data_IF_135314385836
#
_entry.id   IF_135314385836
#
_cell.length_a   1.000
_cell.length_b   1.000
_cell.length_c   1.000
_cell.angle_alpha   90.00
_cell.angle_beta   90.00
_cell.angle_gamma   90.00
#
_symmetry.space_group_name_H-M   'P 1'
#
loop_
_entity.id
_entity.type
_entity.pdbx_description
1 polymer ?
#
# COMPACT_ATOMS: atom_id res chain seq x y z
N UNK A 1 10.73 55.68 -5.98
CA UNK A 1 11.20 54.60 -6.58
C UNK A 1 10.41 53.53 -6.50
N UNK A 2 9.06 53.03 -6.84
CA UNK A 2 7.88 51.71 -7.19
C UNK A 2 9.35 50.71 -7.95
N UNK A 3 9.90 49.55 -6.96
CA UNK A 3 10.29 48.87 -7.85
C UNK A 3 9.27 47.76 -7.79
N UNK A 4 9.16 47.52 -8.84
CA UNK A 4 7.70 46.73 -9.50
C UNK A 4 7.96 45.21 -9.10
N UNK A 5 7.77 44.69 -8.33
CA UNK A 5 7.87 43.25 -8.06
C UNK A 5 7.32 42.93 -9.26
N UNK A 6 8.61 41.99 -10.20
CA UNK A 6 8.20 41.41 -11.40
C UNK A 6 7.70 40.14 -10.85
N UNK A 7 6.52 39.66 -12.17
CA UNK A 7 6.05 38.10 -12.25
C UNK A 7 6.56 37.07 -11.23
N UNK A 8 6.53 36.65 -10.56
CA UNK A 8 6.95 35.52 -9.82
C UNK A 8 6.63 33.91 -10.83
N UNK A 9 7.96 33.54 -11.12
CA UNK A 9 8.03 32.99 -12.32
C UNK A 9 7.25 31.90 -11.72
N UNK A 10 6.86 31.07 -12.17
CA UNK A 10 5.92 29.78 -11.66
C UNK A 10 6.81 28.81 -11.70
N UNK A 11 7.25 27.97 -10.27
CA UNK A 11 8.25 27.29 -9.94
C UNK A 11 7.68 26.14 -10.42
N UNK A 12 7.88 25.02 -10.95
CA UNK A 12 7.27 23.34 -11.05
C UNK A 12 8.19 23.04 -10.25
N UNK A 13 7.31 21.89 -9.41
CA UNK A 13 8.11 20.55 -8.51
C UNK A 13 7.72 19.49 -9.19
N UNK A 14 8.51 18.68 -9.83
CA UNK A 14 8.52 17.69 -10.94
C UNK A 14 8.58 16.46 -9.23
N UNK A 15 7.27 15.59 -9.62
CA UNK A 15 7.10 14.75 -8.43
C UNK A 15 7.42 12.93 -9.81
N UNK A 16 8.51 12.41 -9.34
CA UNK A 16 8.34 11.00 -10.10
C UNK A 16 6.98 10.31 -9.36
N UNK A 17 6.38 9.42 -10.82
CA UNK A 17 5.59 8.54 -9.88
C UNK A 17 5.17 7.12 -10.43
N UNK A 18 5.53 6.26 -9.99
CA UNK A 18 6.11 4.96 -10.54
C UNK A 18 5.08 3.76 -9.86
N UNK A 19 4.23 3.39 -10.77
CA UNK A 19 3.26 2.53 -10.49
C UNK A 19 2.88 1.46 -11.36
N UNK A 20 2.20 0.12 -11.76
CA UNK A 20 1.99 -0.50 -12.31
C UNK A 20 0.75 -0.45 -13.44
N UNK A 21 1.09 -0.08 -14.63
CA UNK A 21 0.07 0.32 -14.92
C UNK A 21 -0.68 -0.71 -16.18
N UNK A 22 0.08 -1.11 -16.63
CA UNK A 22 0.20 -2.78 -17.34
C UNK A 22 0.84 -4.14 -16.73
N UNK A 23 0.03 -5.53 -17.19
CA UNK A 23 0.40 -6.37 -16.72
C UNK A 23 -0.80 -6.83 -15.45
N UNK A 24 0.17 -7.82 -14.13
CA UNK A 24 -0.54 -7.96 -13.10
C UNK A 24 -0.09 -6.75 -12.13
N UNK A 25 -1.62 -6.62 -11.17
CA UNK A 25 -1.12 -5.13 -10.48
C UNK A 25 -2.06 -3.82 -11.09
N UNK A 26 -2.21 -3.67 -12.42
CA UNK A 26 -2.64 -2.58 -13.46
C UNK A 26 -3.78 -1.95 -12.25
N UNK A 27 -4.49 -3.07 -11.68
CA UNK A 27 -6.12 -2.59 -10.69
C UNK A 27 -5.68 -1.57 -9.84
N UNK A 28 -4.57 -2.22 -8.74
CA UNK A 28 -3.66 -1.58 -7.92
C UNK A 28 -2.71 -0.24 -8.65
N UNK A 29 -2.40 -0.15 -9.38
CA UNK A 29 -1.67 1.37 -10.09
C UNK A 29 -2.71 1.82 -10.74
N UNK A 30 -4.02 1.88 -10.67
CA UNK A 30 -4.91 2.14 -11.27
C UNK A 30 -5.87 3.54 -10.22
N UNK A 31 -5.67 2.21 -8.89
CA UNK A 31 -6.38 2.99 -7.42
C UNK A 31 -5.20 4.00 -6.81
N UNK A 32 -3.74 3.58 -7.14
CA UNK A 32 -2.93 4.72 -6.65
C UNK A 32 -3.04 6.03 -7.30
N UNK A 33 -2.97 5.92 -8.96
CA UNK A 33 -3.26 7.21 -9.70
C UNK A 33 -4.04 8.14 -9.74
N UNK A 34 -5.28 7.34 -8.88
CA UNK A 34 -6.91 7.90 -8.84
C UNK A 34 -6.30 8.39 -7.82
N UNK A 35 -6.32 7.92 -6.47
CA UNK A 35 -5.84 8.65 -5.43
C UNK A 35 -4.98 10.24 -5.18
N UNK A 36 -3.91 9.58 -6.26
CA UNK A 36 -2.87 10.84 -6.22
C UNK A 36 -3.56 11.95 -6.92
N UNK A 37 -4.20 12.03 -8.30
CA UNK A 37 -4.47 13.00 -9.13
C UNK A 37 -5.84 13.56 -8.60
N UNK A 38 -6.51 12.65 -7.44
CA UNK A 38 -7.35 13.53 -6.61
C UNK A 38 -6.98 14.22 -5.82
N UNK A 39 -5.99 13.99 -4.96
CA UNK A 39 -5.94 14.71 -4.09
C UNK A 39 -4.64 15.83 -4.65
N UNK A 40 -4.44 16.08 -5.45
CA UNK A 40 -3.96 17.18 -6.58
C UNK A 40 -5.01 17.85 -6.54
N UNK A 41 -5.91 17.30 -7.51
CA UNK A 41 -7.18 18.22 -8.28
C UNK A 41 -7.78 19.23 -7.16
N UNK A 42 -7.76 18.38 -6.21
CA UNK A 42 -8.37 19.18 -5.03
C UNK A 42 -7.78 20.32 -4.17
N UNK A 43 -6.37 19.49 -3.90
CA UNK A 43 -5.53 20.49 -3.25
C UNK A 43 -4.53 21.65 -3.63
N UNK A 44 -4.46 21.37 -5.01
CA UNK A 44 -3.53 22.42 -5.50
C UNK A 44 -3.58 23.93 -5.48
N UNK A 45 -4.38 24.61 -4.83
CA UNK A 45 -4.53 25.99 -4.24
C UNK A 45 -4.02 26.13 -2.77
N UNK A 46 -3.63 24.80 -2.07
CA UNK A 46 -2.87 24.84 -0.82
C UNK A 46 -1.74 24.99 -0.68
N UNK A 47 -0.79 24.77 -2.21
CA UNK A 47 0.02 25.22 -2.48
C UNK A 47 1.00 27.00 -2.52
N UNK A 48 2.09 27.35 -2.44
CA UNK A 48 1.96 28.80 -2.19
C UNK A 48 2.21 29.23 -3.20
N UNK A 49 2.08 30.64 -3.43
CA UNK A 49 1.74 31.47 -4.84
C UNK A 49 2.99 31.25 -5.44
N UNK A 50 2.57 30.29 -6.80
CA UNK A 50 3.44 30.46 -7.85
C UNK A 50 4.23 29.20 -7.84
N UNK A 51 3.76 28.23 -7.01
CA UNK A 51 4.41 27.06 -6.94
C UNK A 51 3.34 26.07 -7.49
N UNK A 52 3.82 24.74 -8.80
CA UNK A 52 2.70 24.12 -8.96
C UNK A 52 3.70 22.26 -8.42
N UNK A 53 2.75 21.42 -8.97
CA UNK A 53 3.13 19.84 -8.61
C UNK A 53 2.70 19.46 -10.50
N UNK A 54 3.90 18.56 -10.88
CA UNK A 54 3.52 18.08 -11.57
C UNK A 54 3.95 16.30 -11.41
N UNK A 55 3.15 15.35 -11.68
CA UNK A 55 3.23 14.31 -11.75
C UNK A 55 3.88 13.72 -12.96
N UNK A 56 5.07 13.26 -13.35
CA UNK A 56 5.45 12.40 -14.12
C UNK A 56 5.43 11.00 -13.93
N UNK A 57 4.55 10.49 -14.69
CA UNK A 57 4.49 9.19 -14.45
C UNK A 57 5.28 8.03 -15.14
N UNK A 58 5.34 6.84 -14.56
CA UNK A 58 6.37 5.66 -15.49
C UNK A 58 5.20 4.14 -14.64
N UNK A 59 5.09 3.32 -15.82
CA UNK A 59 4.92 2.24 -15.68
C UNK A 59 5.99 1.17 -15.26
N UNK A 60 5.92 0.72 -14.15
CA UNK A 60 6.83 -0.55 -13.94
C UNK A 60 6.76 -1.51 -14.20
N UNK A 61 5.02 -1.97 -15.27
CA UNK A 61 4.60 -3.48 -15.62
C UNK A 61 4.83 -4.72 -14.74
N UNK A 62 4.97 -4.56 -13.56
CA UNK A 62 4.57 -5.28 -12.21
C UNK A 62 5.06 -5.53 -11.64
N UNK A 63 5.81 -6.46 -10.82
CA UNK A 63 6.84 -7.00 -9.98
C UNK A 63 8.04 -7.13 -10.63
N UNK A 64 8.76 -6.04 -11.34
CA UNK A 64 10.03 -5.81 -11.85
C UNK A 64 11.31 -5.09 -11.59
N UNK A 65 11.98 -5.29 -11.01
CA UNK A 65 12.85 -4.90 -10.24
C UNK A 65 13.98 -3.81 -11.02
N UNK A 66 13.94 -4.26 -11.93
CA UNK A 66 15.09 -4.40 -13.16
C UNK A 66 13.96 -3.12 -14.05
N UNK A 67 12.80 -2.95 -14.17
CA UNK A 67 12.39 -2.13 -14.80
C UNK A 67 11.98 -0.74 -13.91
N UNK A 68 11.90 -1.17 -12.90
CA UNK A 68 11.40 0.16 -11.67
C UNK A 68 12.79 0.68 -11.66
N UNK A 69 13.95 -0.71 -11.56
CA UNK A 69 14.97 0.97 -11.18
C UNK A 69 15.35 1.45 -12.38
N UNK A 70 15.54 1.24 -13.71
CA UNK A 70 15.13 1.66 -15.13
C UNK A 70 13.89 3.14 -15.24
N UNK A 71 13.23 3.18 -14.99
CA UNK A 71 12.24 4.15 -14.82
C UNK A 71 12.68 4.78 -13.56
N UNK A 72 13.02 4.75 -12.50
CA UNK A 72 13.94 5.33 -11.40
C UNK A 72 14.93 6.64 -12.14
N UNK A 73 15.77 5.54 -12.62
CA UNK A 73 16.77 6.30 -13.06
C UNK A 73 16.65 7.58 -14.21
N UNK A 74 15.48 6.78 -15.15
CA UNK A 74 15.28 7.83 -15.88
C UNK A 74 14.50 9.24 -15.51
N UNK A 75 13.34 9.33 -14.42
CA UNK A 75 12.74 9.96 -13.76
C UNK A 75 13.94 11.01 -13.12
N UNK A 76 15.01 10.88 -12.58
CA UNK A 76 16.15 11.15 -11.35
C UNK A 76 16.76 12.07 -12.70
N UNK A 77 17.47 11.57 -13.55
CA UNK A 77 18.52 12.07 -14.45
C UNK A 77 18.26 12.33 -15.51
N UNK A 78 16.99 12.37 -16.20
CA UNK A 78 16.69 12.84 -17.79
C UNK A 78 15.56 13.55 -16.90
N UNK A 79 14.42 13.35 -16.12
CA UNK A 79 13.12 13.88 -15.87
C UNK A 79 13.77 15.28 -14.77
N UNK A 80 14.60 14.89 -13.76
CA UNK A 80 15.21 16.05 -13.14
C UNK A 80 14.23 16.25 -12.01
N UNK A 81 13.75 14.70 -11.64
CA UNK A 81 12.30 14.79 -10.69
C UNK A 81 13.10 15.46 -9.07
N UNK A 82 12.41 16.03 -8.19
CA UNK A 82 12.80 16.39 -7.09
C UNK A 82 12.06 15.60 -6.10
N UNK A 83 10.96 14.68 -6.08
CA UNK A 83 10.81 13.58 -5.15
C UNK A 83 10.45 12.56 -5.38
N UNK A 84 10.39 11.23 -5.59
CA UNK A 84 9.85 10.26 -6.07
C UNK A 84 8.76 9.47 -5.33
N UNK A 85 7.76 9.30 -5.63
CA UNK A 85 6.38 8.07 -4.87
C UNK A 85 5.84 7.05 -5.85
N UNK A 86 4.88 6.32 -5.16
CA UNK A 86 4.41 4.87 -6.01
C UNK A 86 4.94 3.67 -5.34
N UNK A 87 4.76 2.85 -6.47
CA UNK A 87 5.26 1.46 -6.25
C UNK A 87 4.06 0.85 -5.64
N UNK A 88 3.67 -0.03 -6.01
CA UNK A 88 2.67 -1.44 -5.60
C UNK A 88 3.31 -2.20 -5.39
N UNK A 89 4.38 -2.92 -5.32
CA UNK A 89 5.58 -3.83 -5.21
C UNK A 89 6.87 -3.77 -3.92
N UNK A 90 6.72 -4.32 -3.37
CA UNK A 90 8.04 -4.21 -2.68
C UNK A 90 9.25 -4.53 -3.37
N UNK A 91 9.33 -5.56 -3.93
CA UNK A 91 10.61 -5.19 -4.56
C UNK A 91 11.08 -4.61 -5.92
N UNK A 92 10.08 -4.14 -6.23
CA UNK A 92 10.66 -2.81 -7.06
C UNK A 92 11.03 -1.26 -6.11
N UNK A 93 10.36 -1.46 -5.03
CA UNK A 93 10.24 -0.36 -4.08
C UNK A 93 11.74 -0.38 -3.37
N UNK A 94 12.00 -1.92 -3.50
CA UNK A 94 13.37 -1.95 -2.40
C UNK A 94 14.68 -1.73 -3.52
N UNK A 95 14.22 -1.86 -4.94
CA UNK A 95 15.39 -1.93 -6.35
C UNK A 95 15.74 -0.59 -6.32
N UNK A 96 14.95 0.69 -5.87
CA UNK A 96 15.52 1.74 -6.03
C UNK A 96 15.90 2.59 -5.01
N UNK A 97 16.34 2.17 -4.08
CA UNK A 97 17.00 2.36 -2.44
C UNK A 97 18.29 2.83 -2.75
N UNK A 98 19.79 2.19 -3.62
CA UNK A 98 20.46 3.00 -3.88
C UNK A 98 20.51 4.10 -4.48
N UNK A 99 19.73 3.99 -5.94
CA UNK A 99 19.53 5.84 -6.23
C UNK A 99 18.88 6.75 -5.57
N UNK A 100 17.99 6.52 -4.58
CA UNK A 100 17.61 7.45 -4.40
C UNK A 100 18.52 8.39 -3.03
N UNK A 101 19.15 6.85 -2.52
CA UNK A 101 20.58 7.35 -1.73
C UNK A 101 21.97 8.21 -2.32
N UNK A 102 22.07 7.98 -3.74
CA UNK A 102 23.19 8.25 -4.18
C UNK A 102 22.37 9.47 -4.73
N UNK A 103 21.67 9.74 -5.21
CA UNK A 103 20.76 11.17 -5.24
C UNK A 103 20.35 12.02 -4.43
N UNK A 104 19.90 11.65 -3.63
CA UNK A 104 19.53 12.19 -2.46
C UNK A 104 17.87 12.99 -3.00
N UNK A 105 17.39 12.19 -3.23
CA UNK A 105 15.91 12.13 -3.80
C UNK A 105 14.93 11.57 -3.43
N UNK A 106 14.15 12.23 -2.21
CA UNK A 106 12.95 11.55 -1.15
C UNK A 106 12.26 10.70 -1.99
N UNK A 107 11.90 9.55 -1.54
CA UNK A 107 11.31 8.33 -2.52
C UNK A 107 10.11 8.61 -0.90
N UNK A 108 8.91 8.76 -1.20
CA UNK A 108 7.53 8.58 -0.40
C UNK A 108 6.85 7.03 -0.95
N UNK A 109 7.10 5.57 -0.29
CA UNK A 109 5.66 4.71 -0.79
C UNK A 109 4.85 4.81 -0.36
N UNK A 110 3.82 5.39 -1.52
CA UNK A 110 2.43 4.69 -1.38
C UNK A 110 1.25 3.06 -1.06
N UNK A 111 2.40 2.11 -0.96
CA UNK A 111 1.99 1.14 -1.08
C UNK A 111 3.27 -0.01 -0.49
N UNK A 112 4.00 -0.58 -0.96
CA UNK A 112 4.84 -1.20 -0.91
C UNK A 112 5.09 -1.66 0.12
N UNK A 113 4.78 -2.89 0.93
CA UNK A 113 4.51 -3.24 2.56
C UNK A 113 5.68 -3.77 3.22
N UNK A 114 6.61 -4.08 2.37
CA UNK A 114 8.06 -4.90 3.19
C UNK A 114 8.39 -4.02 4.46
N UNK A 115 8.59 -4.90 5.17
CA UNK A 115 9.44 -3.82 6.80
C UNK A 115 10.84 -3.38 6.43
N UNK A 116 11.11 -4.02 5.22
CA UNK A 116 13.29 -3.80 5.40
C UNK A 116 13.05 -2.60 4.59
N UNK A 117 11.89 -1.82 3.74
CA UNK A 117 12.32 -0.94 2.46
C UNK A 117 13.18 0.21 2.53
N UNK A 118 11.99 1.16 4.28
CA UNK A 118 12.68 2.21 4.58
C UNK A 118 14.28 2.36 4.80
N UNK A 119 14.26 1.02 5.51
CA UNK A 119 15.77 1.30 5.94
C UNK A 119 16.99 0.85 5.06
N UNK A 120 16.57 0.45 3.53
CA UNK A 120 17.63 0.35 3.12
C UNK A 120 18.05 1.63 2.15
N UNK A 121 17.27 2.94 2.66
CA UNK A 121 18.09 3.97 2.26
C UNK A 121 17.77 4.97 2.96
N UNK A 122 18.08 6.69 3.23
CA UNK A 122 18.02 7.70 4.35
C UNK A 122 17.23 8.41 3.71
N UNK A 123 16.63 8.23 2.21
CA UNK A 123 15.66 9.07 1.57
C UNK A 123 14.41 8.35 1.54
N UNK A 124 14.38 6.70 2.27
CA UNK A 124 13.11 6.92 1.72
C UNK A 124 12.52 6.72 3.08
N UNK A 125 11.00 6.62 2.66
CA UNK A 125 9.39 6.60 3.62
C UNK A 125 8.70 6.28 3.58
N UNK A 126 7.46 6.10 4.33
CA UNK A 126 6.36 4.78 3.57
C UNK A 126 5.03 5.66 4.70
N UNK A 127 4.30 5.78 3.80
CA UNK A 127 2.92 6.50 4.75
C UNK A 127 1.60 5.50 4.34
N UNK A 128 1.80 4.25 3.62
CA UNK A 128 1.33 2.82 3.52
C UNK A 128 0.61 2.44 5.05
N UNK A 129 1.78 1.46 5.02
CA UNK A 129 1.50 0.42 6.00
C UNK A 129 2.18 -0.88 5.65
N UNK A 130 2.79 -1.84 6.91
CA UNK A 130 3.64 -2.84 7.17
C UNK A 130 2.65 -4.00 7.42
N UNK A 131 2.71 -5.36 6.53
CA UNK A 131 1.95 -6.39 7.29
C UNK A 131 1.99 -6.59 8.69
N UNK A 132 3.00 -6.40 9.43
CA UNK A 132 3.24 -6.46 10.66
C UNK A 132 2.54 -5.73 11.45
N UNK A 133 2.09 -4.64 10.78
CA UNK A 133 0.88 -3.85 11.87
C UNK A 133 -0.29 -4.36 11.95
N UNK A 134 -0.47 -4.89 10.84
CA UNK A 134 -1.65 -5.54 10.73
C UNK A 134 -1.91 -7.46 10.92
N UNK A 135 -1.21 -7.63 10.60
CA UNK A 135 -1.57 -9.11 10.82
C UNK A 135 -0.70 -9.65 11.91
N UNK A 136 -0.16 -9.16 12.96
CA UNK A 136 0.39 -9.70 14.04
C UNK A 136 -0.77 -9.80 15.18
N UNK A 137 -1.62 -8.07 15.17
CA UNK A 137 -2.70 -8.26 16.16
C UNK A 137 -3.51 -8.94 15.47
N UNK A 138 -4.31 -9.27 14.37
CA UNK A 138 -5.10 -10.25 13.74
C UNK A 138 -4.51 -11.87 14.42
N UNK A 139 -3.09 -12.33 14.53
CA UNK A 139 -2.52 -13.25 14.89
C UNK A 139 -3.06 -13.46 16.54
N UNK A 140 -2.87 -12.42 17.22
CA UNK A 140 -3.12 -12.52 18.69
C UNK A 140 -4.92 -12.42 18.51
N UNK A 141 -5.43 -11.47 17.84
CA UNK A 141 -6.93 -11.70 18.08
C UNK A 141 -7.71 -13.38 17.53
N UNK A 142 -7.06 -14.24 16.88
CA UNK A 142 -7.19 -15.57 16.17
C UNK A 142 -7.04 -16.48 16.77
N UNK A 143 -6.12 -16.14 17.87
CA UNK A 143 -5.68 -17.07 18.93
C UNK A 143 -7.15 -17.35 19.81
N UNK A 144 -7.28 -16.20 20.01
CA UNK A 144 -8.74 -15.79 21.35
C UNK A 144 -9.92 -16.39 20.60
N UNK A 145 -9.80 -17.27 18.86
CA UNK A 145 -11.35 -17.76 18.64
C UNK A 145 -10.94 -18.98 18.29
N UNK A 146 -9.99 -19.55 18.03
CA UNK A 146 -9.47 -20.47 16.76
C UNK A 146 -8.10 -21.45 17.99
N UNK A 147 -7.83 -23.11 17.93
CA UNK A 147 -7.02 -23.54 18.41
C UNK A 147 -5.74 -23.60 17.35
N UNK A 148 -6.33 -24.02 16.59
CA UNK A 148 -5.43 -24.68 15.04
C UNK A 148 -5.41 -23.96 13.93
N UNK A 149 -4.12 -23.31 13.54
CA UNK A 149 -4.39 -22.94 11.94
C UNK A 149 -3.68 -22.92 11.50
N UNK A 150 -4.00 -23.32 9.68
CA UNK A 150 -2.93 -23.51 9.14
C UNK A 150 -2.44 -22.06 8.10
N UNK A 151 -1.35 -21.79 7.71
CA UNK A 151 -0.78 -20.59 7.11
C UNK A 151 -0.86 -21.21 5.75
N UNK A 152 -1.50 -20.70 4.66
CA UNK A 152 -0.84 -20.36 3.21
C UNK A 152 -0.67 -18.96 2.56
N UNK A 153 0.61 -18.63 2.36
CA UNK A 153 1.09 -17.30 1.89
C UNK A 153 1.70 -17.44 0.41
N UNK A 154 1.47 -16.27 -0.53
CA UNK A 154 2.36 -16.32 -1.67
C UNK A 154 3.62 -16.25 -1.67
N UNK A 155 4.90 -16.49 -1.88
CA UNK A 155 6.23 -17.17 -1.82
C UNK A 155 6.91 -15.74 -2.50
N UNK A 156 6.73 -14.89 -1.90
CA UNK A 156 7.55 -13.38 -1.48
C UNK A 156 7.33 -12.76 -0.36
N UNK A 157 8.34 -11.90 -0.20
CA UNK A 157 8.84 -11.17 0.89
C UNK A 157 7.95 -10.67 1.84
N UNK A 158 6.45 -9.69 1.11
CA UNK A 158 5.34 -9.84 2.09
C UNK A 158 5.13 -10.86 2.48
N UNK A 159 4.47 -11.98 1.45
CA UNK A 159 4.46 -13.26 2.10
C UNK A 159 4.92 -13.71 3.21
N UNK A 160 6.37 -14.39 3.29
CA UNK A 160 6.96 -14.14 4.64
C UNK A 160 6.55 -13.71 5.97
N UNK A 161 6.44 -12.41 5.76
CA UNK A 161 6.46 -11.29 7.02
C UNK A 161 5.13 -11.53 7.19
N UNK A 162 3.72 -11.74 6.70
CA UNK A 162 2.79 -11.91 7.13
C UNK A 162 2.78 -13.26 7.45
N UNK A 163 3.25 -14.31 7.29
CA UNK A 163 3.33 -15.70 7.67
C UNK A 163 4.05 -15.36 9.25
N UNK A 164 5.37 -14.81 9.21
CA UNK A 164 5.81 -14.76 10.48
C UNK A 164 4.57 -13.88 11.52
N UNK A 165 4.71 -12.76 11.29
CA UNK A 165 3.76 -11.62 12.58
C UNK A 165 2.20 -12.73 12.82
N UNK A 166 1.93 -13.37 12.11
CA UNK A 166 0.43 -14.13 12.11
C UNK A 166 0.84 -15.15 13.10
N UNK A 167 1.65 -16.10 12.43
CA UNK A 167 2.56 -17.38 13.19
C UNK A 167 2.79 -16.73 14.74
N UNK A 168 3.18 -15.65 15.05
CA UNK A 168 4.09 -14.92 16.23
C UNK A 168 2.96 -14.71 17.01
N UNK A 169 2.35 -13.74 16.61
CA UNK A 169 0.79 -13.53 16.98
C UNK A 169 -0.07 -14.55 17.87
N UNK A 170 -0.20 -15.51 16.75
CA UNK A 170 -1.10 -16.72 17.27
C UNK A 170 -0.28 -17.82 18.11
N UNK A 171 0.86 -18.03 17.90
CA UNK A 171 1.31 -18.80 19.47
C UNK A 171 1.42 -17.72 20.27
N UNK A 172 1.48 -16.92 20.72
CA UNK A 172 1.74 -15.81 21.92
C UNK A 172 0.47 -15.90 22.67
N UNK A 173 -0.54 -16.03 21.55
CA UNK A 173 -2.17 -16.21 22.40
C UNK A 173 -2.18 -17.49 22.44
N UNK A 174 -1.70 -18.41 22.79
CA UNK A 174 -1.42 -20.24 22.72
C UNK A 174 -2.57 -20.90 21.57
N UNK A 175 -2.89 -20.37 20.68
CA UNK A 175 -2.57 -20.92 19.30
C UNK A 175 -1.65 -21.73 18.88
N UNK A 176 -1.79 -22.89 17.88
CA UNK A 176 -1.22 -24.08 17.25
C UNK A 176 -1.15 -24.03 15.82
N UNK A 177 0.27 -23.59 15.17
CA UNK A 177 -0.04 -23.66 13.74
C UNK A 177 0.44 -25.21 13.27
N UNK A 178 -0.56 -25.98 12.61
CA UNK A 178 -0.86 -27.50 12.34
C UNK A 178 0.07 -27.57 11.26
N UNK A 179 -0.13 -26.44 10.09
CA UNK A 179 1.27 -26.76 8.89
C UNK A 179 1.50 -25.23 8.13
N UNK A 180 1.96 -25.15 7.43
CA UNK A 180 2.37 -23.78 6.19
C UNK A 180 2.78 -24.43 4.84
N UNK A 181 2.19 -23.77 4.25
CA UNK A 181 2.66 -23.69 2.77
C UNK A 181 2.54 -21.82 2.17
N UNK A 182 3.60 -22.34 1.24
CA UNK A 182 3.87 -20.85 0.29
C UNK A 182 3.71 -21.66 -1.31
N UNK A 183 2.88 -20.76 -1.90
CA UNK A 183 2.33 -20.81 -3.21
C UNK A 183 3.47 -20.06 -3.62
N UNK A 184 3.18 -20.29 -4.71
CA UNK A 184 4.19 -19.10 -6.34
C UNK A 184 3.41 -17.81 -6.45
N UNK A 185 4.37 -17.09 -6.78
CA UNK A 185 3.67 -15.82 -7.06
C UNK A 185 3.39 -15.69 -8.30
N UNK A 186 3.94 -16.11 -9.52
CA UNK A 186 3.67 -16.23 -10.98
C UNK A 186 2.64 -17.49 -10.85
N UNK A 187 1.43 -17.31 -11.60
CA UNK A 187 0.42 -17.82 -12.02
C UNK A 187 0.50 -19.38 -11.45
N UNK A 188 0.04 -19.11 -9.97
CA UNK A 188 -0.77 -20.18 -9.10
C UNK A 188 -1.68 -21.08 -8.86
N UNK A 189 -1.77 -22.79 -9.56
CA UNK A 189 -2.94 -23.33 -9.09
C UNK A 189 -3.10 -23.68 -7.75
N UNK A 190 -4.05 -22.88 -7.29
CA UNK A 190 -4.34 -22.91 -5.52
C UNK A 190 -5.25 -24.55 -5.33
N UNK A 191 -5.73 -25.10 -5.87
CA UNK A 191 -6.21 -26.43 -5.59
C UNK A 191 -5.72 -27.27 -5.19
N UNK A 192 -4.21 -27.51 -5.23
CA UNK A 192 -3.36 -28.33 -3.99
C UNK A 192 -3.11 -27.81 -3.15
N UNK A 193 -3.20 -26.68 -3.38
CA UNK A 193 -2.45 -25.63 -1.72
C UNK A 193 -4.19 -25.83 -1.11
N UNK A 194 -4.78 -26.15 -1.01
CA UNK A 194 -6.59 -25.99 -0.67
C UNK A 194 -6.73 -27.09 -0.13
N UNK A 195 -6.76 -28.14 -1.12
CA UNK A 195 -6.51 -29.20 -0.42
C UNK A 195 -5.63 -30.03 0.66
N UNK A 196 -4.46 -29.40 0.70
CA UNK A 196 -3.56 -29.80 2.07
C UNK A 196 -3.87 -28.96 2.69
N UNK A 197 -4.76 -27.86 3.24
CA UNK A 197 -5.42 -27.16 4.14
C UNK A 197 -6.80 -28.12 4.46
N UNK A 198 -7.38 -28.39 3.79
CA UNK A 198 -8.22 -29.42 3.86
C UNK A 198 -8.18 -30.78 4.98
N UNK A 199 -7.20 -31.01 4.34
CA UNK A 199 -6.76 -32.31 4.75
C UNK A 199 -5.82 -32.18 6.65
N UNK A 200 -5.47 -31.31 6.59
CA UNK A 200 -4.85 -30.77 7.60
C UNK A 200 -6.13 -30.30 8.74
N UNK A 201 -7.28 -29.91 8.59
CA UNK A 201 -8.72 -30.06 9.34
C UNK A 201 -8.12 -28.82 10.53
N UNK A 202 -7.52 -27.57 9.72
CA UNK A 202 -7.49 -26.29 10.93
C UNK A 202 -8.71 -26.02 11.20
N UNK A 203 -9.12 -24.77 12.31
CA UNK A 203 -10.34 -24.02 12.71
C UNK A 203 -10.31 -23.08 11.83
N UNK A 204 -9.18 -22.31 11.15
CA UNK A 204 -8.82 -21.41 10.63
C UNK A 204 -7.82 -21.93 9.15
N UNK A 205 -7.69 -20.74 8.25
CA UNK A 205 -6.77 -20.45 7.33
C UNK A 205 -6.28 -19.20 7.65
N UNK A 206 -5.51 -19.07 7.49
CA UNK A 206 -4.90 -17.63 7.35
C UNK A 206 -3.69 -17.64 5.86
N UNK A 207 -4.57 -16.99 5.07
CA UNK A 207 -4.21 -16.67 3.68
C UNK A 207 -4.16 -15.29 3.55
N UNK A 208 -2.67 -15.44 2.84
CA UNK A 208 -2.32 -14.45 1.88
C UNK A 208 -1.86 -14.37 0.98
N UNK A 209 -2.56 -13.13 -0.48
CA UNK A 209 -1.86 -13.31 -1.49
C UNK A 209 -2.09 -11.61 -2.05
N UNK A 210 -1.20 -11.12 -2.76
CA UNK A 210 -1.49 -9.51 -3.38
C UNK A 210 -2.94 -9.59 -3.93
N UNK A 211 -3.50 -8.53 -3.60
CA UNK A 211 -4.74 -7.82 -4.06
C UNK A 211 -4.87 -8.00 -5.94
N UNK A 212 -6.06 -8.61 -6.16
CA UNK A 212 -6.81 -8.47 -7.33
C UNK A 212 -6.68 -10.29 -7.67
N UNK A 213 -6.72 -10.59 -8.89
CA UNK A 213 -7.15 -11.89 -9.66
C UNK A 213 -6.95 -13.40 -8.81
N UNK A 214 -5.37 -13.31 -7.76
CA UNK A 214 -4.81 -14.28 -7.53
C UNK A 214 -5.70 -14.08 -6.19
N UNK A 215 -5.90 -13.54 -5.50
CA UNK A 215 -6.77 -13.60 -4.39
C UNK A 215 -8.18 -14.07 -4.55
N UNK A 216 -9.06 -13.70 -5.62
CA UNK A 216 -10.17 -14.44 -6.13
C UNK A 216 -9.74 -15.51 -6.50
N UNK A 217 -8.88 -15.96 -7.02
CA UNK A 217 -8.66 -17.44 -7.54
C UNK A 217 -8.55 -18.36 -6.01
N UNK A 218 -7.98 -18.00 -5.11
CA UNK A 218 -7.77 -18.35 -4.07
C UNK A 218 -9.13 -18.85 -2.93
N UNK A 219 -9.29 -17.76 -3.03
CA UNK A 219 -10.79 -17.94 -1.98
C UNK A 219 -11.97 -18.58 -3.18
N UNK A 220 -11.86 -18.76 -4.21
CA UNK A 220 -12.95 -19.98 -5.29
C UNK A 220 -12.32 -20.99 -5.07
N UNK A 221 -11.35 -21.37 -4.63
CA UNK A 221 -10.31 -22.52 -4.85
C UNK A 221 -10.97 -23.40 -3.38
N UNK A 222 -10.47 -22.55 -2.23
CA UNK A 222 -11.17 -22.30 -0.78
C UNK A 222 -12.84 -22.65 -0.83
N UNK A 223 -13.60 -22.32 -1.46
CA UNK A 223 -14.85 -22.59 -1.38
C UNK A 223 -15.16 -23.43 -2.35
N UNK A 224 -15.08 -23.95 -3.24
CA UNK A 224 -14.99 -24.77 -4.49
C UNK A 224 -14.61 -26.11 -3.76
N UNK A 225 -13.26 -26.58 -3.41
CA UNK A 225 -13.53 -27.70 -2.32
C UNK A 225 -13.96 -27.47 -0.92
N UNK A 226 -15.12 -27.07 -0.86
CA UNK A 226 -15.66 -26.96 0.47
C UNK A 226 -15.42 -26.81 1.92
N UNK A 227 -14.13 -26.38 1.94
CA UNK A 227 -13.35 -25.48 3.32
C UNK A 227 -13.87 -24.63 4.17
N UNK A 228 -15.13 -23.75 3.52
CA UNK A 228 -15.85 -23.14 4.51
C UNK A 228 -17.36 -24.14 5.21
N UNK A 229 -17.72 -25.05 4.07
CA UNK A 229 -18.51 -26.52 4.51
C UNK A 229 -17.95 -27.26 5.68
N UNK A 230 -16.70 -27.36 5.39
CA UNK A 230 -16.15 -28.06 6.60
C UNK A 230 -15.57 -27.20 7.64
N UNK A 231 -16.32 -26.15 8.11
CA UNK A 231 -15.81 -25.41 9.24
C UNK A 231 -14.47 -24.38 9.12
N UNK A 232 -13.84 -24.68 8.29
CA UNK A 232 -12.80 -23.67 8.29
C UNK A 232 -13.26 -22.73 8.16
N UNK A 233 -12.53 -21.59 9.03
CA UNK A 233 -12.80 -19.60 8.79
C UNK A 233 -11.43 -19.36 7.94
N UNK A 234 -11.85 -18.56 7.04
CA UNK A 234 -10.56 -18.47 6.31
C UNK A 234 -10.39 -16.93 6.79
N UNK A 235 -9.24 -15.99 7.37
CA UNK A 235 -8.93 -14.85 7.52
C UNK A 235 -7.54 -14.18 6.59
N UNK A 236 -7.33 -13.06 6.71
CA UNK A 236 -6.15 -12.64 5.91
C UNK A 236 -6.06 -11.03 6.24
N UNK A 237 -4.98 -10.56 5.64
CA UNK A 237 -4.98 -8.95 5.55
C UNK A 237 -6.38 -8.78 4.47
N UNK A 238 -6.63 -7.44 4.43
CA UNK A 238 -7.36 -6.97 3.39
C UNK A 238 -7.29 -6.94 2.17
N UNK A 239 -6.03 -6.98 1.95
CA UNK A 239 -5.32 -7.16 0.55
C UNK A 239 -6.37 -8.50 -0.26
N UNK A 240 -6.57 -9.63 0.49
CA UNK A 240 -7.36 -11.01 -0.10
C UNK A 240 -8.90 -10.29 -0.27
N UNK A 241 -9.51 -9.13 -0.24
CA UNK A 241 -10.97 -8.72 -0.24
C UNK A 241 -10.95 -7.43 -0.60
N UNK A 242 -10.01 -7.03 -1.65
CA UNK A 242 -10.82 -5.23 -1.99
C UNK A 242 -11.58 -5.22 -2.26
N UNK A 243 -12.27 -3.80 -2.77
CA UNK A 243 -13.41 -3.92 -3.11
C UNK A 243 -13.75 -3.68 -4.53
N UNK A 244 -12.37 -3.96 -5.16
CA UNK A 244 -12.96 -4.04 -7.42
C UNK A 244 -12.97 -5.77 -7.01
N UNK A 245 -12.43 -6.36 -6.68
CA UNK A 245 -12.47 -7.81 -6.52
C UNK A 245 -13.66 -8.48 -6.38
N UNK A 246 -13.80 -7.78 -4.61
CA UNK A 246 -15.17 -8.54 -4.14
C UNK A 246 -16.63 -9.06 -5.09
N UNK A 247 -17.00 -8.21 -6.03
CA UNK A 247 -17.99 -8.40 -7.25
C UNK A 247 -17.28 -9.82 -8.05
N UNK A 248 -16.33 -9.82 -8.44
CA UNK A 248 -15.54 -10.66 -9.04
C UNK A 248 -15.73 -11.92 -8.00
N UNK A 249 -15.48 -12.40 -6.92
CA UNK A 249 -15.17 -13.08 -5.84
C UNK A 249 -17.04 -13.91 -6.01
N UNK A 250 -18.08 -13.16 -5.63
CA UNK A 250 -19.67 -13.24 -5.34
C UNK A 250 -19.50 -13.93 -4.25
N UNK A 251 -20.47 -14.85 -3.81
CA UNK A 251 -21.11 -15.08 -2.33
C UNK A 251 -19.73 -15.51 -1.49
N UNK A 252 -18.61 -16.35 -2.43
CA UNK A 252 -17.88 -16.91 -1.80
C UNK A 252 -16.89 -16.27 -0.80
N UNK A 253 -17.15 -15.02 -0.82
CA UNK A 253 -16.42 -14.22 0.07
C UNK A 253 -17.19 -14.04 1.20
N UNK A 254 -18.20 -13.96 1.63
CA UNK A 254 -18.68 -14.02 2.45
C UNK A 254 -18.64 -15.03 3.65
N UNK A 255 -18.39 -14.44 4.96
CA UNK A 255 -17.63 -14.92 6.27
C UNK A 255 -16.28 -14.88 6.28
N UNK A 256 -15.57 -14.24 5.05
CA UNK A 256 -14.05 -14.23 5.02
C UNK A 256 -13.80 -13.08 5.98
N UNK A 257 -12.75 -12.69 6.55
CA UNK A 257 -12.31 -12.05 7.59
C UNK A 257 -11.14 -11.37 7.44
N UNK A 258 -11.16 -9.95 7.53
CA UNK A 258 -9.74 -9.37 6.70
C UNK A 258 -9.63 -8.34 8.16
N UNK A 259 -8.47 -7.76 8.29
CA UNK A 259 -7.74 -7.11 9.17
C UNK A 259 -6.96 -5.79 7.84
N UNK A 260 -7.19 -4.94 8.29
CA UNK A 260 -6.86 -3.28 7.04
C UNK A 260 -6.32 -2.40 7.93
N UNK A 261 -5.58 -1.25 7.57
CA UNK A 261 -5.60 -0.02 8.37
C UNK A 261 -6.54 0.70 7.15
N UNK A 262 -7.48 0.32 6.12
CA UNK A 262 -8.28 1.52 5.55
C UNK A 262 -9.60 0.83 5.78
N UNK A 263 -10.97 1.16 6.10
CA UNK A 263 -11.81 0.76 5.14
C UNK A 263 -12.97 2.18 4.08
N UNK A 264 -13.31 2.04 3.12
CA UNK A 264 -14.56 2.97 2.44
C UNK A 264 -15.57 3.10 3.29
N UNK A 265 -15.91 2.41 3.94
CA UNK A 265 -16.92 2.19 4.82
C UNK A 265 -17.13 2.54 6.78
N UNK A 266 -15.66 3.43 6.27
CA UNK A 266 -15.43 4.04 8.00
C UNK A 266 -15.99 5.18 8.42
N UNK A 267 -16.92 4.86 9.45
CA UNK A 267 -17.40 6.12 9.74
C UNK A 267 -16.33 7.76 10.65
N UNK A 268 -16.21 8.22 9.74
CA UNK A 268 -15.15 9.12 9.95
C UNK A 268 -15.71 10.47 8.75
N UNK A 269 -15.44 11.82 9.34
CA UNK A 269 -15.71 12.62 8.62
C UNK A 269 -14.85 12.92 7.58
N UNK A 270 -13.54 12.70 7.68
CA UNK A 270 -12.78 13.01 6.43
C UNK A 270 -12.51 11.69 5.50
N UNK A 271 -12.86 10.97 6.22
CA UNK A 271 -13.39 9.41 5.25
C UNK A 271 -14.18 9.41 4.08
N UNK A 272 -15.61 10.43 4.81
CA UNK A 272 -16.86 10.01 3.88
C UNK A 272 -16.73 11.70 2.97
N UNK A 273 -16.09 12.19 3.30
CA UNK A 273 -15.53 13.34 2.12
C UNK A 273 -14.87 12.97 1.09
N UNK A 274 -13.59 12.05 1.13
CA UNK A 274 -12.62 11.79 0.42
C UNK A 274 -13.75 10.30 -0.11
N UNK A 275 -14.68 9.64 0.69
CA UNK A 275 -15.17 8.62 -0.74
C UNK A 275 -16.21 9.48 -1.29
N UNK A 276 -17.28 10.40 -0.81
CA UNK A 276 -17.64 11.37 -1.61
C UNK A 276 -17.19 11.88 -3.27
N UNK A 277 -15.65 12.44 -2.90
CA UNK A 277 -14.63 13.11 -3.71
C UNK A 277 -14.71 12.30 -4.81
N UNK A 278 -14.06 10.88 -4.26
CA UNK A 278 -13.42 9.71 -5.44
C UNK A 278 -14.82 9.03 -6.29
N UNK A 279 -15.84 9.09 -5.62
CA UNK A 279 -16.90 8.95 -6.36
C UNK A 279 -17.85 9.74 -7.25
N UNK A 280 -17.29 10.82 -7.16
CA UNK A 280 -18.15 11.95 -7.78
C UNK A 280 -17.29 12.65 -9.10
N UNK A 281 -15.63 11.92 -8.86
CA UNK A 281 -14.93 11.72 -9.57
C UNK A 281 -14.74 10.51 -10.50
N UNK A 282 -14.68 9.67 -10.62
CA UNK A 282 -14.59 8.42 -11.33
C UNK A 282 -15.48 7.34 -11.02
N UNK A 283 -16.47 7.78 -10.71
CA UNK A 283 -17.80 6.93 -10.50
C UNK A 283 -18.40 6.74 -9.17
N UNK A 284 -20.13 6.87 -9.62
CA UNK A 284 -20.77 6.53 -7.83
C UNK A 284 -20.39 4.76 -7.41
N UNK A 285 -20.01 4.04 -8.66
CA UNK A 285 -19.98 1.99 -8.16
C UNK A 285 -18.46 2.25 -7.48
N UNK A 286 -18.01 3.15 -7.78
CA UNK A 286 -16.42 2.78 -7.31
C UNK A 286 -16.66 3.23 -5.89
N UNK A 287 -15.75 2.67 -4.83
CA UNK A 287 -15.23 2.71 -3.68
C UNK A 287 -13.57 3.01 -3.86
N UNK A 288 -13.02 3.85 -3.23
CA UNK A 288 -11.36 3.94 -2.72
C UNK A 288 -11.06 2.93 -2.21
N UNK A 289 -10.03 2.08 -2.47
CA UNK A 289 -9.48 1.21 -1.89
C UNK A 289 -8.18 1.49 -0.95
N UNK A 290 -7.56 0.79 -0.74
CA UNK A 290 -6.45 1.07 0.60
C UNK A 290 -4.96 1.68 -0.26
N UNK A 291 -5.21 1.52 -1.83
CA UNK A 291 -4.09 1.98 -2.43
C UNK A 291 -4.36 3.54 -2.43
N UNK A 292 -5.79 3.98 -2.90
CA UNK A 292 -6.25 5.55 -3.37
C UNK A 292 -6.30 5.78 -1.88
N UNK A 293 -5.86 5.77 -0.72
CA UNK A 293 -6.03 6.37 0.12
C UNK A 293 -4.28 6.56 0.72
N UNK A 294 -3.46 5.38 0.29
CA UNK A 294 -2.11 5.16 0.29
C UNK A 294 -1.47 6.46 -0.27
N UNK A 295 -1.96 6.48 -1.69
CA UNK A 295 -1.57 7.39 -2.70
C UNK A 295 -2.15 9.07 -2.11
N UNK A 296 -3.08 9.48 -1.95
CA UNK A 296 -3.76 10.81 -0.96
C UNK A 296 -3.22 10.86 0.17
N UNK A 297 -2.49 10.14 1.04
CA UNK A 297 -1.62 10.06 2.29
C UNK A 297 -0.08 10.81 1.54
N UNK A 298 0.10 9.78 0.51
CA UNK A 298 1.66 10.18 0.26
C UNK A 298 1.40 11.80 -0.04
N UNK A 299 0.56 12.13 -1.11
CA UNK A 299 0.84 13.41 -1.74
C UNK A 299 0.11 14.78 -0.62
N UNK A 300 -0.51 14.25 0.32
CA UNK A 300 -0.46 15.16 1.34
C UNK A 300 1.10 14.91 2.42
N UNK A 301 1.84 14.54 2.35
CA UNK A 301 3.11 14.36 3.10
C UNK A 301 3.62 15.33 1.56
N UNK A 302 3.59 15.35 0.70
CA UNK A 302 4.19 15.77 -0.46
C UNK A 302 4.09 17.49 -0.66
N UNK A 303 3.01 17.75 -0.49
CA UNK A 303 2.42 18.95 0.10
C UNK A 303 2.74 19.47 1.21
N UNK A 304 2.92 18.59 1.93
CA UNK A 304 3.69 19.76 3.12
C UNK A 304 4.74 20.09 3.49
N UNK A 305 5.57 18.98 2.91
CA UNK A 305 7.07 19.32 2.50
C UNK A 305 7.65 20.10 1.62
N UNK A 306 6.47 20.84 0.50
CA UNK A 306 6.55 21.89 -0.47
C UNK A 306 6.33 22.92 0.24
N UNK A 307 4.88 23.22 1.20
CA UNK A 307 4.60 23.95 1.79
C UNK A 307 5.49 24.73 2.86
N UNK A 308 6.24 23.66 3.35
CA UNK A 308 7.06 24.09 4.47
C UNK A 308 8.12 24.99 4.05
N UNK A 309 8.24 24.32 2.83
CA UNK A 309 9.91 24.60 2.05
C UNK A 309 9.49 26.20 1.22
N UNK A 310 8.58 26.03 1.03
CA UNK A 310 7.79 27.03 -0.13
C UNK A 310 8.38 26.97 -1.34
N UNK A 311 8.66 25.66 -1.88
CA UNK A 311 9.01 25.62 -3.15
C UNK A 311 10.25 24.92 -3.43
N UNK A 312 11.15 25.21 -2.48
CA UNK A 312 12.63 25.50 -2.55
C UNK A 312 13.05 24.01 -1.87
N UNK A 313 12.73 22.71 -2.53
CA UNK A 313 12.87 21.71 -1.70
C UNK A 313 14.74 21.52 -1.91
N UNK A 314 15.24 21.27 -0.50
CA UNK A 314 16.07 20.69 0.09
C UNK A 314 16.56 19.17 0.38
N UNK A 315 16.45 18.21 -0.12
CA UNK A 315 16.26 16.54 -0.14
C UNK A 315 16.41 17.09 1.52
N UNK A 316 17.53 16.69 2.29
CA UNK A 316 17.87 16.33 3.87
C UNK A 316 16.83 17.26 4.60
N UNK A 317 16.54 18.09 4.39
CA UNK A 317 15.46 19.38 5.11
C UNK A 317 14.10 18.48 4.36
N UNK A 318 13.70 18.20 3.52
CA UNK A 318 12.76 17.35 3.30
C UNK A 318 12.28 15.86 4.03
N UNK A 319 13.70 14.90 4.23
CA UNK A 319 13.38 14.07 5.09
C UNK A 319 13.03 14.27 6.21
N UNK A 320 13.73 15.80 6.83
CA UNK A 320 13.25 16.02 8.46
C UNK A 320 12.50 16.42 8.65
N UNK A 321 11.68 16.74 7.76
CA UNK A 321 9.77 17.21 7.66
C UNK A 321 9.09 16.20 7.45
N UNK A 322 9.57 15.07 6.89
CA UNK A 322 8.50 14.06 6.39
C UNK A 322 8.62 13.33 8.23
N UNK A 323 9.58 12.47 8.54
CA UNK A 323 9.92 12.53 9.89
C UNK A 323 9.27 13.24 11.05
N UNK A 324 9.15 14.42 10.67
CA UNK A 324 7.76 15.25 11.72
C UNK A 324 6.83 15.55 11.31
N UNK A 325 6.15 14.44 10.27
CA UNK A 325 4.68 14.77 9.47
C UNK A 325 3.63 14.12 10.48
N UNK A 326 2.48 14.40 10.64
CA UNK A 326 1.27 14.26 11.18
C UNK A 326 0.12 14.77 10.72
N UNK A 327 -0.96 14.18 10.34
CA UNK A 327 -2.53 14.22 9.92
C UNK A 327 -3.15 13.61 10.68
N UNK A 328 -3.80 14.58 11.62
CA UNK A 328 -5.23 13.87 12.66
C UNK A 328 -6.20 13.87 11.55
N UNK A 329 -6.20 14.02 10.31
CA UNK A 329 -7.42 14.17 9.42
C UNK A 329 -7.25 13.46 8.46
N UNK A 330 -6.84 12.29 8.07
CA UNK A 330 -6.30 11.46 6.71
C UNK A 330 -7.81 11.07 6.87
N UNK A 331 -8.15 10.30 5.81
CA UNK A 331 -9.51 9.54 5.37
C UNK A 331 -9.36 7.94 6.26
N UNK A 332 -8.26 7.72 6.59
CA UNK A 332 -8.41 6.47 7.36
C UNK A 332 -8.05 6.83 9.24
N UNK A 333 -8.16 7.73 9.37
CA UNK A 333 -7.46 8.47 10.69
C UNK A 333 -6.37 9.31 11.29
N UNK A 334 -5.96 9.26 12.41
CA UNK A 334 -4.81 10.04 12.56
C UNK A 334 -3.74 9.10 12.72
N UNK A 335 -2.84 9.85 11.24
CA UNK A 335 -1.41 9.15 10.97
C UNK A 335 -0.34 10.29 11.29
N UNK A 336 0.84 9.56 11.57
CA UNK A 336 2.13 10.25 11.64
C UNK A 336 3.16 9.23 11.23
N UNK A 337 4.21 9.89 10.87
CA UNK A 337 5.82 9.23 10.68
C UNK A 337 6.30 9.22 11.53
N UNK A 338 7.13 7.81 12.14
CA UNK A 338 7.44 7.22 12.92
C UNK A 338 9.06 7.80 12.80
N UNK A 339 9.67 9.02 13.40
CA UNK A 339 11.05 9.73 13.26
C UNK A 339 11.84 8.57 13.17
N UNK A 340 12.28 7.68 14.17
CA UNK A 340 13.11 6.72 14.05
C UNK A 340 13.49 5.87 12.89
N UNK A 341 12.27 5.21 12.92
CA UNK A 341 12.13 4.37 11.42
C UNK A 341 11.49 4.88 9.99
N UNK A 342 11.07 6.03 9.86
CA UNK A 342 10.07 6.91 8.75
C UNK A 342 9.31 5.93 8.04
N UNK A 343 8.57 5.08 8.96
CA UNK A 343 7.30 4.06 8.64
C UNK A 343 6.16 4.72 9.33
N UNK A 344 4.96 4.66 8.90
CA UNK A 344 3.47 4.89 9.18
C UNK A 344 3.47 4.70 10.96
N UNK A 345 2.85 5.58 11.46
CA UNK A 345 1.94 5.27 12.54
C UNK A 345 1.04 5.29 12.50
N UNK A 346 -0.42 4.85 12.59
CA UNK A 346 -1.63 4.60 12.77
C UNK A 346 -2.55 4.35 14.17
#
# INVERSE_FOLDING_TARGET
>A
ALLGAGPLAAQTIKVGFMSTFSGPGAAQGDQLDKGAKLYLKLNSGKLPKGVKVELITRDDTGANPDVAKRVAQELIVRDKVQLLTGFVWTPNAAAIAPLTAEAKVPYISMNAAGVQIVSLSPYMARVSFTLWQSVYPLGQWAAKKFKRAYTAVSDFAPGHESEEAFTKGFKEGGGEIVDSVRIPLANPDFVPYMQRVKDAKPDVLFGFNPAGKQATAMIKAYADLGLDKAGIKYIGPGDITTDEELQGMGDVAIGVMTVHHYSAAADRPANKAFVAAYKKEYGEKLNPGFMAVGAWDAMDVIFSVIRAQKGKLDPDKTMDLIKQYKNPNSPRGPIAIDPDTRDIIQ
#
